data_IF_103936885087
#
_entry.id   IF_103936885087
#
_cell.length_a   1.000
_cell.length_b   1.000
_cell.length_c   1.000
_cell.angle_alpha   90.00
_cell.angle_beta   90.00
_cell.angle_gamma   90.00
#
_symmetry.space_group_name_H-M   'P 1'
#
loop_
_entity.id
_entity.type
_entity.pdbx_description
1 polymer ?
#
# COMPACT_ATOMS: atom_id res chain seq x y z
N UNK A 1 -13.95 35.54 10.67
CA UNK A 1 -13.91 34.35 11.65
C UNK A 1 -14.21 32.83 11.15
N UNK A 2 -13.81 32.12 10.09
CA UNK A 2 -14.54 31.05 9.67
C UNK A 2 -14.47 29.89 10.61
N UNK A 3 -15.52 29.37 10.94
CA UNK A 3 -15.56 27.94 11.38
C UNK A 3 -15.15 27.08 10.69
N UNK A 4 -14.63 25.82 10.39
CA UNK A 4 -14.43 24.86 9.04
C UNK A 4 -15.13 23.71 10.17
N UNK A 5 -16.51 23.58 9.53
CA UNK A 5 -17.37 22.30 10.14
C UNK A 5 -16.43 21.41 9.15
N UNK A 6 -15.62 20.48 9.65
CA UNK A 6 -15.04 18.83 9.68
C UNK A 6 -16.10 17.92 9.82
N UNK A 7 -16.42 17.32 8.67
CA UNK A 7 -17.69 16.32 8.65
C UNK A 7 -16.81 15.05 9.09
N UNK A 8 -16.72 14.80 10.31
CA UNK A 8 -15.89 13.72 11.10
C UNK A 8 -17.21 12.32 11.35
N UNK A 9 -16.75 11.65 9.92
CA UNK A 9 -17.44 10.58 10.94
C UNK A 9 -17.27 9.77 11.86
N UNK A 10 -17.86 9.20 12.49
CA UNK A 10 -18.24 8.79 13.85
C UNK A 10 -18.22 7.46 14.11
N UNK A 11 -18.08 6.22 14.79
CA UNK A 11 -18.46 4.86 15.05
C UNK A 11 -19.19 4.96 16.26
N UNK A 12 -20.47 4.75 16.40
CA UNK A 12 -21.10 4.66 17.60
C UNK A 12 -21.45 3.48 18.20
N UNK A 13 -20.71 3.06 19.37
CA UNK A 13 -21.07 1.41 20.23
C UNK A 13 -21.56 1.08 20.85
N UNK A 14 -22.67 0.87 21.22
CA UNK A 14 -23.95 0.23 22.13
C UNK A 14 -23.14 -1.01 22.91
N UNK A 15 -22.96 -1.21 24.02
CA UNK A 15 -22.16 -1.81 24.85
C UNK A 15 -23.09 -2.37 25.49
N UNK A 16 -22.64 -3.29 26.26
CA UNK A 16 -23.44 -4.78 27.01
C UNK A 16 -23.53 -6.00 26.30
N UNK A 17 -23.65 -6.21 24.75
CA UNK A 17 -23.21 -7.37 24.17
C UNK A 17 -21.74 -8.26 24.29
N UNK A 18 -21.60 -9.52 24.60
CA UNK A 18 -20.84 -10.76 24.37
C UNK A 18 -20.29 -10.37 23.14
N UNK A 19 -18.97 -10.44 22.25
CA UNK A 19 -18.70 -10.87 21.42
C UNK A 19 -18.80 -12.29 21.32
N UNK A 20 -19.28 -13.02 20.00
CA UNK A 20 -19.58 -14.80 19.65
C UNK A 20 -19.22 -14.83 18.09
N UNK A 21 -18.32 -15.91 17.52
CA UNK A 21 -18.31 -16.17 16.58
C UNK A 21 -16.63 -16.18 15.73
N UNK A 22 -16.46 -16.06 14.97
CA UNK A 22 -14.85 -16.37 14.25
C UNK A 22 -14.89 -15.07 13.12
N UNK A 23 -13.82 -14.51 13.17
CA UNK A 23 -13.51 -13.94 11.95
C UNK A 23 -12.22 -14.02 11.07
N UNK A 24 -11.96 -13.64 9.73
CA UNK A 24 -11.21 -14.38 8.88
C UNK A 24 -10.12 -12.89 9.28
N UNK A 25 -8.99 -13.35 9.65
CA UNK A 25 -7.26 -12.50 9.45
C UNK A 25 -6.43 -12.11 8.01
N UNK A 26 -6.72 -11.11 7.55
CA UNK A 26 -5.79 -11.26 6.59
C UNK A 26 -4.62 -10.05 6.69
N UNK A 27 -3.78 -10.96 5.80
CA UNK A 27 -2.42 -10.23 6.12
C UNK A 27 -1.89 -9.21 6.31
N UNK A 28 -0.60 -9.10 6.95
CA UNK A 28 -0.40 -8.48 7.90
C UNK A 28 0.24 -6.81 6.73
N UNK A 29 -0.27 -5.81 7.11
CA UNK A 29 -0.40 -4.91 6.31
C UNK A 29 1.66 -4.05 6.45
N UNK A 30 2.44 -4.23 7.37
CA UNK A 30 3.61 -3.69 7.54
C UNK A 30 4.34 -4.85 6.70
N UNK A 31 4.14 -6.40 6.41
CA UNK A 31 4.63 -7.31 5.33
C UNK A 31 4.56 -6.85 4.13
N UNK A 32 3.58 -7.11 4.16
CA UNK A 32 2.83 -6.18 2.72
C UNK A 32 3.75 -5.38 2.09
N UNK A 33 3.54 -4.32 2.61
CA UNK A 33 4.58 -3.04 2.05
C UNK A 33 5.85 -3.67 1.77
N UNK A 34 6.72 -4.35 2.46
CA UNK A 34 8.02 -4.59 2.41
C UNK A 34 7.81 -5.47 1.02
N UNK A 35 7.18 -6.14 0.97
CA UNK A 35 7.09 -6.84 -0.14
C UNK A 35 6.85 -6.47 -1.41
N UNK A 36 5.89 -5.61 -1.25
CA UNK A 36 5.67 -4.60 -2.62
C UNK A 36 6.96 -3.84 -2.33
N UNK A 37 7.90 -3.22 -1.96
CA UNK A 37 8.76 -2.55 -1.84
C UNK A 37 9.84 -3.53 -2.53
N UNK A 38 10.50 -4.71 -1.67
CA UNK A 38 11.00 -5.37 -2.28
C UNK A 38 11.18 -6.22 -3.64
N UNK A 39 9.52 -6.12 -4.51
CA UNK A 39 9.60 -6.42 -6.16
C UNK A 39 10.26 -5.73 -6.98
N UNK A 40 10.55 -4.23 -6.33
CA UNK A 40 11.38 -3.48 -6.92
C UNK A 40 12.80 -4.07 -8.01
N UNK A 41 13.11 -4.60 -6.45
CA UNK A 41 14.51 -5.80 -6.73
C UNK A 41 14.39 -6.41 -7.50
N UNK A 42 13.66 -7.08 -7.47
CA UNK A 42 13.22 -8.43 -8.42
C UNK A 42 13.24 -8.00 -10.08
N UNK A 43 12.75 -6.75 -10.18
CA UNK A 43 12.84 -6.36 -11.91
C UNK A 43 11.87 -7.23 -12.68
N UNK A 44 10.93 -8.07 -12.13
CA UNK A 44 9.89 -9.24 -12.90
C UNK A 44 8.83 -8.99 -12.35
N UNK A 45 7.73 -9.88 -12.76
CA UNK A 45 6.85 -10.39 -12.28
C UNK A 45 6.93 -10.81 -10.98
N UNK A 46 6.05 -10.62 -9.66
CA UNK A 46 5.43 -11.07 -8.33
C UNK A 46 4.79 -11.26 -8.41
N UNK A 47 4.08 -12.47 -7.91
CA UNK A 47 2.35 -12.42 -7.29
C UNK A 47 2.32 -12.53 -5.52
N UNK A 48 1.87 -11.60 -4.91
CA UNK A 48 1.46 -11.73 -3.47
C UNK A 48 0.11 -11.83 -2.96
N UNK A 49 -0.02 -13.37 -2.26
CA UNK A 49 -1.08 -13.61 -1.90
C UNK A 49 -1.42 -12.82 -0.28
N UNK A 50 -2.89 -12.64 0.25
CA UNK A 50 -3.07 -12.73 1.51
C UNK A 50 -3.19 -10.92 2.24
N UNK A 51 -3.10 -10.47 0.53
CA UNK A 51 -2.49 -8.45 1.06
C UNK A 51 -4.04 -8.05 1.29
N UNK A 52 -3.61 -7.18 2.35
CA UNK A 52 -5.46 -6.42 2.78
C UNK A 52 -5.36 -5.36 1.75
N UNK A 53 -6.87 -5.21 1.80
CA UNK A 53 -7.03 -3.85 1.05
C UNK A 53 -7.32 -2.68 1.81
N UNK A 54 -6.86 -1.67 1.78
CA UNK A 54 -6.52 -0.48 2.38
C UNK A 54 -5.10 0.32 2.02
N UNK A 55 -5.70 1.50 2.18
CA UNK A 55 -5.02 2.83 1.82
C UNK A 55 -3.76 2.62 1.63
N UNK A 56 -2.97 2.30 2.77
CA UNK A 56 -1.19 2.23 2.30
C UNK A 56 -1.04 1.29 1.22
N UNK A 57 -1.37 0.54 0.95
CA UNK A 57 -1.60 -0.68 -0.03
C UNK A 57 -1.54 0.31 -1.42
N UNK A 58 -2.57 0.58 -1.70
CA UNK A 58 -3.47 1.35 -2.74
C UNK A 58 -2.25 2.49 -2.86
N UNK A 59 -1.83 3.34 -2.06
CA UNK A 59 -0.49 4.43 -2.22
C UNK A 59 0.35 4.16 -2.94
N UNK A 60 1.47 2.99 -2.15
CA UNK A 60 2.21 2.04 -2.57
C UNK A 60 2.32 2.18 -4.23
N UNK A 61 0.94 1.32 -4.71
CA UNK A 61 1.08 0.87 -5.80
C UNK A 61 1.00 1.78 -6.68
N UNK A 62 -0.31 2.70 -6.22
CA UNK A 62 -0.01 4.06 -7.14
C UNK A 62 1.14 4.56 -7.21
N UNK A 63 2.29 4.71 -6.51
CA UNK A 63 3.58 5.56 -6.53
C UNK A 63 4.35 4.45 -7.64
N UNK A 64 4.41 3.43 -7.88
CA UNK A 64 4.91 2.37 -8.82
C UNK A 64 4.23 2.21 -9.66
N UNK A 65 3.58 2.49 -9.81
CA UNK A 65 2.91 3.04 -11.58
C UNK A 65 2.71 3.80 -11.95
N UNK A 66 3.08 5.01 -11.03
CA UNK A 66 3.35 6.18 -11.93
C UNK A 66 4.95 5.86 -12.75
N UNK A 67 5.47 5.60 -11.75
CA UNK A 67 6.88 4.76 -12.20
C UNK A 67 7.29 3.85 -13.28
N UNK A 68 6.25 3.34 -13.53
CA UNK A 68 6.11 2.47 -15.04
C UNK A 68 6.08 1.29 -14.56
N UNK A 69 5.30 0.63 -13.30
CA UNK A 69 4.95 -0.60 -13.03
C UNK A 69 3.99 -0.98 -13.35
N UNK A 70 3.23 -2.16 -13.65
CA UNK A 70 1.94 -3.02 -14.00
C UNK A 70 1.44 -3.74 -12.85
N UNK A 71 0.73 -3.18 -11.87
CA UNK A 71 -0.12 -3.48 -10.59
C UNK A 71 -1.57 -3.87 -10.95
N UNK A 72 -1.61 -5.05 -10.90
CA UNK A 72 -3.40 -5.74 -10.47
C UNK A 72 -3.94 -6.25 -9.37
N UNK A 73 -4.79 -6.15 -8.84
CA UNK A 73 -5.19 -6.99 -8.16
C UNK A 73 -6.99 -7.68 -8.26
N UNK A 74 -6.74 -8.92 -7.93
CA UNK A 74 -7.53 -9.78 -7.70
C UNK A 74 -8.10 -10.19 -6.21
N UNK A 75 -8.87 -9.86 -5.59
CA UNK A 75 -9.58 -9.75 -4.32
C UNK A 75 -7.70 -9.53 -2.98
N UNK A 76 -7.90 -10.63 -2.80
CA UNK A 76 -6.66 -10.90 -1.39
C UNK A 76 -5.03 -10.85 -2.51
N UNK A 77 -5.04 -11.06 -3.89
CA UNK A 77 -4.58 -11.20 -4.72
C UNK A 77 -3.63 -10.01 -5.45
N UNK A 78 -2.40 -9.59 -5.25
CA UNK A 78 -1.60 -8.62 -6.10
C UNK A 78 -0.43 -8.94 -6.90
N UNK A 79 -0.76 -8.67 -8.05
CA UNK A 79 0.46 -9.07 -9.49
C UNK A 79 0.93 -7.89 -9.38
N UNK A 80 2.18 -7.92 -9.58
CA UNK A 80 3.32 -6.44 -9.95
C UNK A 80 4.37 -7.08 -10.80
N UNK A 81 4.20 -6.11 -11.76
CA UNK A 81 5.37 -6.34 -12.61
C UNK A 81 6.02 -5.04 -12.59
N UNK A 82 7.41 -5.25 -12.12
CA UNK A 82 8.27 -3.89 -12.44
C UNK A 82 9.39 -4.20 -13.35
N UNK A 83 9.43 -5.00 -14.06
CA UNK A 83 10.23 -5.09 -15.32
C UNK A 83 10.44 -3.82 -15.70
N UNK A 84 9.58 -2.75 -16.07
CA UNK A 84 9.22 -1.66 -16.79
C UNK A 84 9.39 0.26 -16.26
N UNK A 85 9.53 -0.69 -14.56
CA UNK A 85 9.98 0.43 -13.68
C UNK A 85 11.24 1.82 -14.25
N UNK A 86 10.43 2.72 -13.99
CA UNK A 86 12.20 3.39 -14.64
C UNK A 86 12.62 4.29 -13.43
N UNK A 87 13.69 4.79 -13.75
CA UNK A 87 14.81 6.05 -12.68
C UNK A 87 14.09 6.64 -12.63
N UNK A 88 12.61 7.30 -12.36
CA UNK A 88 12.27 8.70 -11.93
C UNK A 88 12.17 8.84 -10.45
N UNK A 89 11.93 10.39 -10.06
CA UNK A 89 11.66 10.31 -8.46
C UNK A 89 9.83 10.24 -8.41
N UNK A 90 9.56 9.46 -7.65
CA UNK A 90 8.80 9.03 -6.71
C UNK A 90 7.43 10.81 -6.55
N UNK A 91 6.01 10.75 -7.46
CA UNK A 91 5.86 11.54 -6.88
C UNK A 91 4.98 12.55 -5.08
N UNK A 92 5.84 13.30 -5.07
CA UNK A 92 6.04 13.64 -3.34
C UNK A 92 4.67 14.27 -2.47
N UNK A 93 3.39 14.06 -3.60
CA UNK A 93 2.35 14.29 -2.71
C UNK A 93 1.96 13.16 -2.12
N UNK A 94 1.99 11.72 -3.08
CA UNK A 94 2.08 10.69 -2.94
C UNK A 94 3.06 9.99 -2.01
N UNK A 95 4.08 10.44 -1.74
CA UNK A 95 5.24 9.69 -1.08
C UNK A 95 4.93 10.78 0.64
N UNK A 96 4.44 11.65 0.83
CA UNK A 96 3.81 12.38 2.02
C UNK A 96 2.39 12.40 2.32
N UNK A 97 1.79 11.28 1.55
CA UNK A 97 0.72 11.26 2.15
C UNK A 97 0.98 9.79 3.20
N UNK A 98 1.82 8.78 3.10
CA UNK A 98 2.07 8.16 3.97
C UNK A 98 3.27 7.83 4.49
N UNK A 99 3.51 7.51 5.62
CA UNK A 99 4.93 7.48 6.16
C UNK A 99 5.65 6.34 5.95
N UNK A 100 4.91 5.28 5.43
CA UNK A 100 5.21 4.08 5.08
C UNK A 100 6.29 3.97 3.86
N UNK A 101 6.28 5.13 2.95
CA UNK A 101 6.76 5.09 1.61
C UNK A 101 8.23 5.16 2.01
N UNK A 102 8.57 5.33 3.07
CA UNK A 102 10.39 5.49 3.30
C UNK A 102 10.49 3.90 2.75
N UNK A 103 10.00 2.74 2.84
CA UNK A 103 10.44 1.74 2.34
C UNK A 103 10.76 1.07 0.76
N UNK A 104 10.40 2.94 0.21
CA UNK A 104 11.05 2.24 -1.16
C UNK A 104 12.70 3.04 -1.33
N UNK A 105 13.27 3.52 -0.31
CA UNK A 105 14.05 4.07 -0.66
C UNK A 105 15.20 3.49 -0.77
N UNK A 106 14.99 2.26 0.10
CA UNK A 106 16.47 1.12 -0.08
C UNK A 106 16.54 0.35 -1.39
N UNK A 107 15.60 -0.19 -2.01
CA UNK A 107 14.78 -0.73 -3.44
C UNK A 107 15.07 0.10 -4.67
N UNK A 108 15.29 1.29 -4.68
CA UNK A 108 14.67 2.10 -5.60
C UNK A 108 16.49 2.98 -5.65
N UNK A 109 17.04 3.12 -4.39
CA UNK A 109 18.54 3.08 -4.51
C UNK A 109 19.19 1.96 -5.29
N UNK A 110 18.99 0.94 -4.65
CA UNK A 110 19.89 -0.42 -4.93
C UNK A 110 19.47 -1.01 -6.54
N UNK A 111 18.51 -0.24 -7.09
CA UNK A 111 18.20 -0.60 -8.38
C UNK A 111 18.68 0.51 -9.83
N UNK A 112 18.54 1.56 -8.95
CA UNK A 112 18.58 2.90 -10.10
C UNK A 112 19.79 3.79 -9.68
N UNK A 113 20.73 3.78 -8.41
CA UNK A 113 21.59 4.46 -8.22
C UNK A 113 23.21 3.85 -8.08
#
# INVERSE_FOLDING_TARGET
MFFWRFQISKFIINGGQKLSGEIQCFGAKNAAMKMIAASILIGDRVELENVPDISDIQVLSTILIKMGAQIERDQHRLTLDTSQLKAIEPEASLVRSIRASVVLIGPLLARFG
#
